data_IF_111164713587
#
_entry.id   IF_111164713587
#
_cell.length_a   1.000
_cell.length_b   1.000
_cell.length_c   1.000
_cell.angle_alpha   90.00
_cell.angle_beta   90.00
_cell.angle_gamma   90.00
#
_symmetry.space_group_name_H-M   'P 1'
#
loop_
_entity.id
_entity.type
_entity.pdbx_description
1 polymer ?
#
# COMPACT_ATOMS: atom_id res chain seq x y z
N UNK A 1 6.51 13.68 -2.66
CA UNK A 1 5.85 12.53 -3.48
C UNK A 1 4.58 13.02 -3.49
N UNK A 2 3.72 12.49 -4.24
CA UNK A 2 2.61 12.68 -4.61
C UNK A 2 1.89 11.94 -3.36
N UNK A 3 0.64 12.21 -2.90
CA UNK A 3 -0.24 11.39 -2.26
C UNK A 3 -0.67 10.30 -2.91
N UNK A 4 -0.97 9.76 -4.22
CA UNK A 4 -1.19 8.71 -4.99
C UNK A 4 -0.34 7.64 -4.81
N UNK A 5 0.75 8.19 -5.22
CA UNK A 5 2.07 7.57 -5.41
C UNK A 5 2.09 7.03 -4.27
N UNK A 6 2.38 7.79 -2.96
CA UNK A 6 2.83 7.01 -1.44
C UNK A 6 1.65 6.17 -1.34
N UNK A 7 0.22 6.41 -1.61
CA UNK A 7 -0.62 5.23 -1.20
C UNK A 7 -0.51 4.06 -1.97
N UNK A 8 -0.26 3.65 -3.41
CA UNK A 8 0.08 2.73 -3.78
C UNK A 8 1.62 2.44 -3.59
N UNK A 9 2.65 2.79 -2.99
CA UNK A 9 4.26 2.15 -2.55
C UNK A 9 3.52 1.42 -1.38
N UNK A 10 2.87 2.44 -0.49
CA UNK A 10 2.77 1.37 0.66
C UNK A 10 1.90 0.34 0.60
N UNK A 11 0.98 0.03 -0.49
CA UNK A 11 0.48 -1.29 -0.48
C UNK A 11 1.37 -2.10 -1.36
N UNK A 12 2.25 -1.66 -2.32
CA UNK A 12 3.25 -2.26 -3.07
C UNK A 12 4.08 -3.55 -1.81
N UNK A 13 4.65 -2.48 -1.39
CA UNK A 13 5.22 -2.83 0.49
C UNK A 13 4.90 -3.82 0.93
N UNK A 14 3.58 -4.15 1.62
CA UNK A 14 2.55 -4.92 1.93
C UNK A 14 2.76 -6.36 1.09
N UNK A 15 2.30 -5.95 0.07
CA UNK A 15 2.16 -7.35 -1.30
C UNK A 15 3.78 -8.13 -1.12
N UNK A 16 4.34 -7.10 -0.72
CA UNK A 16 6.06 -8.01 -0.79
C UNK A 16 6.45 -8.00 0.24
N UNK A 17 5.76 -8.11 1.53
CA UNK A 17 5.99 -8.24 2.53
C UNK A 17 7.13 -9.60 3.16
N UNK A 18 6.62 -11.16 2.61
CA UNK A 18 6.94 -11.91 2.36
C UNK A 18 7.84 -12.24 1.12
N UNK A 19 8.21 -11.37 0.44
CA UNK A 19 9.20 -11.76 -0.84
C UNK A 19 8.22 -11.81 -2.30
N UNK A 20 7.13 -12.06 -2.24
CA UNK A 20 6.23 -12.56 -2.99
C UNK A 20 4.84 -12.21 -3.23
N UNK A 21 5.11 -11.63 -4.83
CA UNK A 21 3.66 -10.79 -5.00
C UNK A 21 3.20 -11.83 -6.02
N UNK A 22 1.66 -11.87 -5.71
CA UNK A 22 1.00 -13.29 -6.37
C UNK A 22 0.00 -12.43 -7.20
N UNK A 23 -0.38 -13.30 -8.67
CA UNK A 23 -0.92 -12.47 -9.67
C UNK A 23 -2.05 -11.72 -9.18
N UNK A 24 -3.04 -11.96 -8.07
CA UNK A 24 -3.88 -11.38 -7.86
C UNK A 24 -3.36 -10.14 -7.22
N UNK A 25 -2.93 -10.50 -6.14
CA UNK A 25 -2.10 -8.81 -6.12
C UNK A 25 -1.54 -8.06 -6.27
N UNK A 26 -0.94 -8.51 -7.49
CA UNK A 26 -0.46 -7.26 -8.96
C UNK A 26 -1.68 -6.62 -9.71
N UNK A 27 -2.66 -7.73 -10.09
CA UNK A 27 -3.60 -7.09 -10.57
C UNK A 27 -4.85 -5.81 -9.72
N UNK A 28 -4.53 -6.25 -8.32
CA UNK A 28 -5.37 -5.26 -7.30
C UNK A 28 -4.19 -4.13 -7.57
N UNK A 29 -2.80 -4.37 -7.73
CA UNK A 29 -2.30 -2.93 -7.32
C UNK A 29 -2.15 -2.53 -8.98
N UNK A 30 -2.20 -2.69 -9.80
CA UNK A 30 -2.13 -2.55 -11.12
C UNK A 30 -3.92 -1.95 -11.75
N UNK A 31 -4.69 -2.20 -10.71
CA UNK A 31 -6.29 -1.74 -10.89
C UNK A 31 -6.19 -0.29 -10.31
N UNK A 32 -5.31 -0.67 -8.89
CA UNK A 32 -5.45 0.83 -8.23
C UNK A 32 -4.45 1.54 -8.32
N UNK A 33 -3.08 1.31 -9.20
CA UNK A 33 -2.25 2.80 -10.06
C UNK A 33 -3.47 2.99 -11.11
N UNK A 34 -4.09 2.59 -12.00
CA UNK A 34 -4.78 3.09 -12.95
C UNK A 34 -6.19 3.78 -11.95
N UNK A 35 -6.55 3.45 -11.49
CA UNK A 35 -7.76 4.13 -10.43
C UNK A 35 -7.10 5.54 -9.96
N UNK A 36 -5.92 5.48 -9.95
CA UNK A 36 -5.11 6.65 -9.11
C UNK A 36 -4.62 7.23 -9.88
N UNK A 37 -4.73 6.96 -11.64
CA UNK A 37 -4.11 7.58 -12.57
C UNK A 37 -2.63 7.54 -12.36
N UNK A 38 -2.23 7.14 -12.24
CA UNK A 38 -0.57 6.66 -12.42
C UNK A 38 -0.11 6.92 -14.03
N UNK A 39 0.95 7.68 -14.10
CA UNK A 39 1.84 7.50 -15.02
C UNK A 39 2.88 6.35 -14.79
N UNK A 40 3.13 6.13 -16.82
CA UNK A 40 4.57 4.96 -16.63
C UNK A 40 5.59 5.19 -15.67
N UNK A 41 6.00 6.18 -15.53
CA UNK A 41 7.04 6.71 -14.09
C UNK A 41 7.21 6.46 -12.94
N UNK A 42 5.44 7.08 -12.32
CA UNK A 42 4.79 6.65 -11.30
C UNK A 42 4.97 5.01 -10.87
N UNK A 43 4.18 4.94 -11.79
CA UNK A 43 4.06 3.01 -11.73
C UNK A 43 5.68 2.36 -11.39
N UNK A 44 6.15 2.78 -12.51
CA UNK A 44 7.41 1.98 -12.04
C UNK A 44 7.77 2.55 -10.95
N UNK A 45 7.90 3.35 -9.97
CA UNK A 45 8.62 3.86 -9.32
C UNK A 45 7.69 3.38 -7.59
N UNK A 46 6.19 2.64 -8.20
CA UNK A 46 5.50 2.21 -7.25
C UNK A 46 6.08 0.22 -7.16
N UNK A 47 6.39 -0.23 -8.68
CA UNK A 47 6.57 -1.53 -8.67
C UNK A 47 8.08 -2.40 -8.25
N UNK A 48 9.57 -0.77 -8.06
CA UNK A 48 10.57 -0.59 -7.92
C UNK A 48 10.78 -0.44 -6.60
N UNK A 49 9.37 0.12 -5.55
CA UNK A 49 9.69 0.40 -4.35
C UNK A 49 10.42 1.62 -4.07
N UNK A 50 10.24 2.64 -5.15
CA UNK A 50 11.44 3.40 -4.67
C UNK A 50 10.80 4.78 -4.33
N UNK A 51 11.21 5.08 -2.72
CA UNK A 51 11.31 6.06 -2.38
C UNK A 51 9.91 5.75 -1.30
N UNK A 52 9.90 4.28 -1.01
CA UNK A 52 8.77 4.30 -0.06
C UNK A 52 8.69 4.64 1.24
N UNK A 53 10.47 4.69 1.71
CA UNK A 53 10.90 5.67 2.99
C UNK A 53 9.76 7.03 3.33
N UNK A 54 9.63 7.58 1.94
CA UNK A 54 8.87 8.95 2.22
C UNK A 54 7.67 9.10 1.82
N UNK A 55 7.30 7.34 1.34
CA UNK A 55 5.45 7.21 1.35
C UNK A 55 4.38 7.55 2.40
N UNK A 56 5.49 6.89 3.74
CA UNK A 56 4.98 6.85 5.21
C UNK A 56 4.80 8.26 5.50
N UNK A 57 5.42 9.13 5.70
CA UNK A 57 4.89 10.78 6.49
C UNK A 57 4.26 11.21 5.40
N UNK A 58 4.03 10.40 4.03
CA UNK A 58 2.93 11.58 3.41
C UNK A 58 1.35 10.89 3.32
N UNK A 59 1.54 9.35 3.40
CA UNK A 59 0.56 9.45 4.24
C UNK A 59 -0.26 9.27 5.92
N UNK A 60 0.69 9.79 6.54
CA UNK A 60 0.76 9.76 7.90
C UNK A 60 0.14 11.08 8.10
N UNK A 61 0.46 12.01 6.98
CA UNK A 61 -0.79 13.80 7.37
C UNK A 61 -1.93 13.61 6.68
N UNK A 62 -2.78 12.86 6.33
CA UNK A 62 -3.79 12.11 6.60
C UNK A 62 -4.77 12.28 7.37
N UNK A 63 -6.11 12.71 7.33
CA UNK A 63 -7.39 12.93 8.21
C UNK A 63 -7.25 11.73 8.85
N UNK A 64 -8.26 11.45 9.85
CA UNK A 64 -8.24 10.59 10.73
C UNK A 64 -9.15 9.42 9.67
N UNK A 65 -10.47 9.86 8.91
CA UNK A 65 -11.06 9.34 8.24
C UNK A 65 -10.29 8.79 7.00
N UNK A 66 -9.41 9.48 6.10
CA UNK A 66 -8.66 9.25 5.25
C UNK A 66 -7.95 7.96 5.26
N UNK A 67 -7.19 8.04 6.46
CA UNK A 67 -6.29 6.73 7.09
C UNK A 67 -7.25 5.83 7.19
N UNK A 68 -8.24 5.63 8.03
CA UNK A 68 -8.73 4.39 8.36
C UNK A 68 -9.62 4.04 6.44
N UNK A 69 -9.75 4.76 5.57
CA UNK A 69 -10.75 4.27 4.69
C UNK A 69 -9.06 3.59 3.34
N UNK A 70 -7.80 4.40 3.85
CA UNK A 70 -6.44 3.38 3.70
C UNK A 70 -5.85 2.28 4.03
N UNK A 71 -6.27 1.97 5.36
CA UNK A 71 -6.31 0.93 6.32
C UNK A 71 -7.23 -0.24 5.69
N UNK A 72 -8.34 -0.10 5.32
CA UNK A 72 -9.03 -0.46 4.67
C UNK A 72 -8.68 -1.30 3.29
N UNK A 73 -8.32 -0.06 2.14
CA UNK A 73 -7.48 -0.92 1.31
C UNK A 73 -6.46 -1.24 1.37
N UNK A 74 -5.73 -1.41 2.24
CA UNK A 74 -4.71 -1.96 2.17
C UNK A 74 -4.83 -3.92 2.99
N UNK A 75 -5.83 -3.55 4.03
CA UNK A 75 -6.32 -5.25 4.35
C UNK A 75 -6.80 -5.71 2.73
N UNK A 76 -7.57 -5.35 2.15
CA UNK A 76 -8.62 -5.52 0.74
C UNK A 76 -7.34 -6.57 -0.25
N UNK A 77 -6.35 -5.20 -0.69
CA UNK A 77 -5.19 -5.36 -1.29
C UNK A 77 -4.65 -6.74 -0.68
N UNK A 78 -4.00 -7.26 0.85
CA UNK A 78 -3.37 -8.12 1.10
C UNK A 78 -3.87 -9.30 1.10
N UNK A 79 -5.42 -9.23 0.82
CA UNK A 79 -6.40 -10.30 1.13
C UNK A 79 -6.70 -10.88 -0.27
N UNK A 80 -6.18 -10.26 -1.33
CA UNK A 80 -6.89 -9.98 -2.70
C UNK A 80 -6.70 -11.59 -3.30
N UNK A 81 -6.47 -12.19 -2.80
CA UNK A 81 -6.12 -14.12 -2.93
C UNK A 81 -6.76 -14.98 -2.11
N UNK A 82 -7.40 -13.90 -1.27
CA UNK A 82 -8.24 -14.84 0.21
C UNK A 82 -7.72 -15.41 1.47
N UNK A 83 -5.74 -15.21 1.25
CA UNK A 83 -5.06 -15.44 2.26
C UNK A 83 -4.11 -14.53 2.61
N UNK A 84 -4.07 -13.24 3.93
CA UNK A 84 -3.33 -12.82 4.61
C UNK A 84 -2.39 -13.46 5.13
N UNK A 85 -1.28 -13.67 4.69
CA UNK A 85 0.46 -13.95 5.09
C UNK A 85 0.40 -13.55 6.67
N UNK A 86 1.35 -14.06 7.75
CA UNK A 86 1.56 -13.77 8.46
C UNK A 86 2.22 -11.79 8.52
N UNK A 87 3.20 -12.30 7.32
CA UNK A 87 4.20 -10.92 7.02
C UNK A 87 3.70 -10.13 6.30
N UNK A 88 2.37 -10.40 5.95
CA UNK A 88 1.64 -8.95 5.10
C UNK A 88 0.91 -8.35 6.42
N UNK A 89 0.63 -9.41 7.06
CA UNK A 89 -0.60 -9.02 8.42
C UNK A 89 0.56 -8.31 9.65
N UNK A 90 1.45 -8.80 9.87
CA UNK A 90 2.84 -7.98 10.27
C UNK A 90 3.11 -6.60 9.72
N UNK A 91 3.26 -6.72 8.15
CA UNK A 91 3.18 -5.10 7.40
C UNK A 91 2.19 -4.37 7.64
N UNK A 92 0.95 -4.27 7.49
CA UNK A 92 -0.31 -3.76 8.12
C UNK A 92 -0.27 -3.39 8.95
N UNK A 93 0.35 -3.86 10.25
CA UNK A 93 -0.25 -3.70 11.67
C UNK A 93 1.10 -2.59 11.68
N UNK A 94 2.20 -2.45 11.12
CA UNK A 94 3.25 -1.88 11.08
C UNK A 94 3.25 -0.10 10.48
N UNK A 95 2.67 -0.32 9.54
CA UNK A 95 1.57 0.98 8.46
C UNK A 95 0.53 1.21 9.84
N UNK A 96 -0.05 0.51 10.14
CA UNK A 96 -1.05 1.33 11.04
C UNK A 96 -0.28 1.94 12.39
N UNK A 97 0.51 1.06 12.91
CA UNK A 97 0.82 1.90 14.13
C UNK A 97 1.82 3.26 13.76
N UNK A 98 2.51 3.28 12.60
CA UNK A 98 2.97 4.27 11.67
C UNK A 98 2.04 5.73 11.23
N UNK A 99 0.86 5.32 11.17
CA UNK A 99 -0.21 6.15 11.05
C UNK A 99 -0.89 6.33 12.14
N UNK A 100 -0.39 6.00 13.20
CA UNK A 100 -1.49 6.82 14.72
C UNK A 100 -2.64 6.32 14.63
N UNK A 101 -2.93 5.76 13.70
CA UNK A 101 -4.67 4.65 14.23
C UNK A 101 -4.90 3.69 15.30
N UNK A 102 -5.31 3.98 16.44
CA UNK A 102 -5.67 3.12 17.33
C UNK A 102 -6.94 2.08 16.24
N UNK A 103 -6.37 1.27 16.06
CA UNK A 103 -8.24 0.27 15.92
C UNK A 103 -8.67 0.26 16.99
#
# INVERSE_FOLDING_TARGET
MELRVAKCLLVSKVLVADGIMTENERIFLDRMMCRLELDEGERRRVLDLEGWDQAEPVVAKLSPEEKREFLATLVDASSADGRLSPLEMAAVKRITEALGVEQ
#
